data_IF_826596443185
#
_entry.id   IF_826596443185
#
_cell.length_a   1.000
_cell.length_b   1.000
_cell.length_c   1.000
_cell.angle_alpha   90.00
_cell.angle_beta   90.00
_cell.angle_gamma   90.00
#
_symmetry.space_group_name_H-M   'P 1'
#
loop_
_entity.id
_entity.type
_entity.pdbx_description
1 polymer ?
#
# COMPACT_ATOMS: atom_id res chain seq x y z
N UNK A 1 12.31 -16.09 -9.46
CA UNK A 1 11.55 -15.77 -8.42
C UNK A 1 11.57 -14.40 -7.40
N UNK A 2 11.60 -13.08 -7.71
CA UNK A 2 11.91 -12.14 -7.63
C UNK A 2 11.79 -12.23 -5.95
N UNK A 3 12.84 -11.42 -5.05
CA UNK A 3 13.07 -11.50 -3.54
C UNK A 3 12.43 -10.52 -2.63
N UNK A 4 11.09 -10.62 -3.31
CA UNK A 4 9.94 -9.68 -2.47
C UNK A 4 9.19 -10.52 -2.38
N UNK A 5 9.17 -10.56 -0.39
CA UNK A 5 8.73 -11.30 0.48
C UNK A 5 7.03 -10.34 0.71
N UNK A 6 7.43 -9.04 0.54
CA UNK A 6 6.03 -7.92 0.70
C UNK A 6 5.22 -8.47 -0.08
N UNK A 7 3.74 -8.08 0.17
CA UNK A 7 2.56 -8.29 -0.60
C UNK A 7 2.15 -9.53 -1.09
N UNK A 8 3.68 -10.68 -0.98
CA UNK A 8 3.21 -12.17 -1.52
C UNK A 8 3.53 -13.23 -0.83
N UNK A 9 4.13 -12.88 0.42
CA UNK A 9 4.21 -13.87 1.59
C UNK A 9 3.25 -13.71 2.69
N UNK A 10 2.31 -14.99 2.87
CA UNK A 10 1.52 -14.56 4.19
C UNK A 10 2.47 -14.39 5.22
N UNK A 11 1.78 -13.22 6.57
CA UNK A 11 2.22 -12.85 7.49
C UNK A 11 2.14 -11.09 7.49
N UNK A 12 2.35 -10.60 7.90
CA UNK A 12 2.18 -9.19 9.09
C UNK A 12 3.44 -8.21 8.82
N UNK A 13 2.84 -6.95 7.96
CA UNK A 13 3.96 -5.80 8.35
C UNK A 13 3.77 -4.88 8.68
N UNK A 14 4.60 -4.46 9.96
CA UNK A 14 4.51 -3.04 10.52
C UNK A 14 5.27 -1.94 9.57
N UNK A 15 4.43 -0.79 10.19
CA UNK A 15 5.10 0.59 9.51
C UNK A 15 5.00 1.97 9.78
N UNK A 16 5.66 2.88 9.75
CA UNK A 16 5.27 4.00 10.29
C UNK A 16 5.86 4.99 9.27
N UNK A 17 4.96 6.16 9.10
CA UNK A 17 5.35 7.32 8.34
C UNK A 17 4.69 8.36 8.73
N UNK A 18 5.03 9.72 7.44
CA UNK A 18 4.02 10.84 7.46
C UNK A 18 3.43 11.17 5.95
N UNK A 19 1.99 11.67 6.41
CA UNK A 19 0.96 12.36 5.60
C UNK A 19 1.18 13.03 5.43
N UNK A 20 1.52 13.96 3.88
CA UNK A 20 1.70 15.25 3.62
C UNK A 20 0.28 15.95 3.16
N UNK A 21 -0.26 16.50 2.70
CA UNK A 21 -0.69 17.50 1.63
C UNK A 21 -0.86 18.66 1.17
N UNK A 22 -1.35 18.50 -0.03
CA UNK A 22 -0.18 19.40 -0.94
C UNK A 22 -0.95 21.45 -0.67
N UNK A 23 -1.79 20.85 -0.15
CA UNK A 23 -2.99 22.70 0.42
C UNK A 23 -2.30 22.99 1.89
N UNK A 24 -0.96 22.32 2.46
CA UNK A 24 -0.88 22.71 3.46
C UNK A 24 1.16 22.13 3.67
N UNK A 25 1.30 22.58 4.59
CA UNK A 25 2.75 22.38 5.57
C UNK A 25 2.82 21.62 6.56
N UNK A 26 1.62 21.16 6.74
CA UNK A 26 0.62 20.09 7.88
C UNK A 26 1.57 18.59 7.26
N UNK A 27 3.00 17.79 8.31
CA UNK A 27 2.85 16.53 8.21
C UNK A 27 2.09 15.43 9.46
N UNK A 28 1.48 14.92 9.08
CA UNK A 28 0.49 14.21 10.35
C UNK A 28 1.46 12.33 10.27
N UNK A 29 1.71 12.56 11.17
CA UNK A 29 2.96 10.83 11.56
C UNK A 29 1.37 9.19 11.39
N UNK A 30 1.95 8.36 10.95
CA UNK A 30 1.17 7.01 10.93
C UNK A 30 1.85 6.25 11.46
N UNK A 31 1.43 5.37 11.39
CA UNK A 31 1.82 3.50 11.66
C UNK A 31 0.67 2.99 10.95
N UNK A 32 1.10 1.70 10.59
CA UNK A 32 0.34 0.84 9.65
C UNK A 32 0.69 -0.41 10.05
N UNK A 33 -0.32 -1.22 9.30
CA UNK A 33 -0.13 -2.84 9.79
C UNK A 33 -0.98 -3.00 8.55
N UNK A 34 0.18 -4.07 8.30
CA UNK A 34 -0.68 -4.98 6.86
C UNK A 34 -0.18 -6.68 7.46
N UNK A 35 -1.52 -7.35 6.79
CA UNK A 35 -2.00 -8.13 6.95
C UNK A 35 -1.69 -9.07 5.09
N UNK A 36 -1.00 -10.03 5.15
CA UNK A 36 -1.08 -11.20 3.86
C UNK A 36 -1.78 -12.26 3.98
N UNK A 37 -2.75 -12.34 3.59
CA UNK A 37 -3.19 -13.80 3.15
C UNK A 37 -3.24 -14.36 2.25
N UNK A 38 -3.03 -15.70 1.87
CA UNK A 38 -2.97 -16.09 0.23
C UNK A 38 -4.49 -17.05 0.71
N UNK A 39 -5.44 -16.73 -0.19
CA UNK A 39 -6.34 -17.75 -0.44
C UNK A 39 -5.78 -19.20 -1.27
N UNK A 40 -7.12 -19.59 -0.92
CA UNK A 40 -7.10 -21.23 -1.67
C UNK A 40 -7.85 -20.76 -2.97
N UNK A 41 -6.48 -20.81 -4.27
CA UNK A 41 -6.90 -20.15 -5.46
C UNK A 41 -5.91 -19.55 -6.30
N UNK A 42 -4.90 -19.30 -5.32
CA UNK A 42 -3.59 -18.40 -6.15
C UNK A 42 -3.62 -17.01 -5.88
N UNK A 43 -4.89 -15.79 -5.35
CA UNK A 43 -5.43 -14.67 -5.04
C UNK A 43 -4.94 -14.76 -3.92
N UNK A 44 -4.03 -13.73 -3.32
CA UNK A 44 -3.88 -12.90 -2.39
C UNK A 44 -4.62 -11.51 -1.74
N UNK A 45 -4.97 -11.75 -0.63
CA UNK A 45 -5.80 -10.75 -0.06
C UNK A 45 -4.81 -9.90 0.84
N UNK A 46 -5.01 -8.69 1.34
CA UNK A 46 -4.48 -7.72 2.00
C UNK A 46 -4.95 -7.04 2.88
N UNK A 47 -5.51 -7.34 3.77
CA UNK A 47 -6.00 -5.89 4.87
C UNK A 47 -4.60 -5.33 5.27
N UNK A 48 -5.06 -3.85 4.94
CA UNK A 48 -4.28 -2.76 5.30
C UNK A 48 -5.37 -1.71 6.16
N UNK A 49 -4.33 -1.56 7.25
CA UNK A 49 -4.47 -0.73 8.56
C UNK A 49 -3.35 0.40 9.12
N UNK A 50 -4.49 1.41 9.01
CA UNK A 50 -3.70 3.23 8.74
C UNK A 50 -4.35 3.86 9.92
N UNK A 51 -3.39 4.18 11.17
CA UNK A 51 -3.87 4.73 12.57
C UNK A 51 -2.46 6.45 12.23
N UNK A 52 -3.56 7.43 12.16
CA UNK A 52 -2.60 8.73 12.07
C UNK A 52 -2.96 9.44 13.43
N UNK A 53 -1.30 10.10 13.90
CA UNK A 53 -1.31 10.36 15.16
C UNK A 53 -2.55 11.53 15.20
N UNK A 54 -3.19 11.38 16.50
CA UNK A 54 -4.21 12.48 16.70
C UNK A 54 -5.46 12.06 16.21
N UNK A 55 -5.86 11.41 15.58
CA UNK A 55 -7.21 11.32 14.75
C UNK A 55 -7.42 9.57 15.42
N UNK A 56 -8.61 10.16 15.70
CA UNK A 56 -9.09 8.65 16.92
C UNK A 56 -9.87 7.68 15.63
N UNK A 57 -10.43 8.06 14.73
CA UNK A 57 -10.26 7.05 13.50
C UNK A 57 -9.22 6.22 12.72
N UNK A 58 -9.60 5.00 12.20
CA UNK A 58 -8.79 4.32 11.53
C UNK A 58 -9.10 3.75 10.42
N UNK A 59 -8.13 3.85 9.27
CA UNK A 59 -8.63 3.90 7.88
C UNK A 59 -8.03 2.10 7.67
N UNK A 60 -9.06 1.79 7.02
CA UNK A 60 -9.05 0.10 7.08
C UNK A 60 -9.27 0.10 5.39
N UNK A 61 -8.49 -0.89 4.76
CA UNK A 61 -8.35 -0.66 3.30
C UNK A 61 -7.77 -2.61 3.12
N UNK A 62 -9.26 -2.79 2.18
CA UNK A 62 -9.23 -4.22 1.50
C UNK A 62 -8.37 -4.03 0.30
N UNK A 63 -7.66 -4.93 -0.13
CA UNK A 63 -6.89 -5.56 -1.42
C UNK A 63 -6.90 -6.75 -1.96
N UNK A 64 -6.79 -7.11 -2.76
CA UNK A 64 -6.91 -8.41 -3.63
C UNK A 64 -5.80 -8.10 -5.13
N UNK A 65 -4.95 -8.82 -5.22
CA UNK A 65 -3.72 -9.02 -5.60
C UNK A 65 -4.40 -10.53 -6.38
N UNK A 66 -4.02 -10.55 -7.59
CA UNK A 66 -4.21 -11.32 -8.37
C UNK A 66 -3.53 -11.77 -9.65
N UNK A 67 -3.60 -12.46 -10.99
CA UNK A 67 -2.77 -12.59 -12.01
C UNK A 67 -1.49 -12.29 -11.70
N UNK A 68 -0.69 -12.35 -10.38
CA UNK A 68 0.62 -12.49 -10.33
C UNK A 68 2.16 -12.88 -11.54
N UNK A 69 2.45 -12.43 -12.32
CA UNK A 69 3.77 -12.99 -12.94
C UNK A 69 4.64 -12.57 -12.95
N UNK A 70 5.80 -12.66 -13.70
CA UNK A 70 7.17 -12.56 -13.12
C UNK A 70 7.48 -10.90 -13.24
N UNK A 71 6.95 -10.32 -14.02
CA UNK A 71 6.71 -8.67 -13.80
C UNK A 71 6.05 -7.53 -13.30
N UNK A 72 4.82 -7.94 -13.16
CA UNK A 72 3.55 -7.73 -12.84
C UNK A 72 2.41 -8.49 -12.13
N UNK A 73 1.39 -7.57 -11.42
CA UNK A 73 0.36 -8.70 -11.09
C UNK A 73 -1.05 -7.25 -11.17
N UNK A 74 -2.50 -8.03 -11.20
CA UNK A 74 -3.55 -6.50 -10.73
C UNK A 74 -3.67 -6.71 -9.52
N UNK A 75 -3.82 -5.58 -8.74
CA UNK A 75 -4.47 -5.01 -7.57
C UNK A 75 -6.03 -4.56 -7.40
N UNK A 76 -6.80 -4.80 -6.69
CA UNK A 76 -7.95 -3.86 -6.42
C UNK A 76 -7.90 -3.78 -4.81
N UNK A 77 -8.31 -2.24 -4.51
CA UNK A 77 -8.53 -1.62 -3.45
C UNK A 77 -10.12 -1.03 -3.23
N UNK A 78 -10.42 -1.39 -1.97
CA UNK A 78 -11.54 -1.00 -1.43
C UNK A 78 -11.73 -0.57 -0.15
N UNK A 79 -12.22 0.48 0.54
CA UNK A 79 -12.36 0.57 1.61
C UNK A 79 -14.27 1.56 2.07
N UNK A 80 -14.52 1.80 3.15
CA UNK A 80 -15.64 2.38 3.44
C UNK A 80 -16.03 3.61 2.57
N UNK A 81 -14.99 4.57 2.42
CA UNK A 81 -14.97 5.78 1.38
C UNK A 81 -15.00 5.25 0.29
N UNK A 82 -14.43 4.73 -0.48
CA UNK A 82 -13.92 4.44 -1.62
C UNK A 82 -14.31 2.93 -2.16
N UNK A 83 -15.46 2.61 -3.01
CA UNK A 83 -15.84 2.01 -3.88
C UNK A 83 -14.67 1.10 -4.56
N UNK A 84 -14.67 -0.25 -4.63
CA UNK A 84 -13.91 -1.06 -5.27
C UNK A 84 -13.22 -0.59 -6.71
N UNK A 85 -11.77 -0.29 -6.42
CA UNK A 85 -10.92 0.61 -7.18
C UNK A 85 -9.85 -0.53 -7.89
N UNK A 86 -9.37 -0.96 -9.31
CA UNK A 86 -8.78 -1.47 -9.90
C UNK A 86 -7.31 -0.80 -10.42
N UNK A 87 -6.38 -1.65 -9.98
CA UNK A 87 -5.22 -1.04 -10.48
C UNK A 87 -4.10 -1.84 -10.93
N UNK A 88 -2.59 -1.33 -11.48
CA UNK A 88 -1.63 -2.28 -12.13
C UNK A 88 -0.41 -2.36 -11.11
N UNK A 89 0.29 -3.64 -11.44
CA UNK A 89 1.23 -3.50 -10.44
C UNK A 89 2.30 -3.68 -11.29
N UNK A 90 3.53 -3.24 -11.24
CA UNK A 90 5.05 -4.13 -11.28
C UNK A 90 5.62 -4.90 -10.39
N UNK A 91 6.51 -5.70 -10.85
CA UNK A 91 7.65 -6.24 -9.90
C UNK A 91 9.05 -6.10 -10.69
N UNK A 92 9.96 -5.42 -9.84
CA UNK A 92 11.36 -5.29 -10.43
C UNK A 92 12.27 -6.09 -9.63
N UNK A 93 13.54 -5.96 -9.54
CA UNK A 93 14.09 -6.70 -8.18
C UNK A 93 14.43 -6.07 -6.88
N UNK A 94 14.22 -4.53 -7.48
CA UNK A 94 14.53 -4.17 -5.74
C UNK A 94 13.03 -3.24 -5.73
N UNK A 95 11.78 -3.10 -6.39
CA UNK A 95 11.17 -2.34 -6.47
C UNK A 95 9.58 -3.31 -7.05
N UNK A 96 8.53 -3.05 -6.22
CA UNK A 96 7.45 -3.14 -6.11
C UNK A 96 6.81 -1.57 -6.53
N UNK A 97 5.46 -1.45 -7.14
CA UNK A 97 4.98 -0.62 -7.47
C UNK A 97 3.61 -0.67 -7.94
N UNK A 98 2.77 0.11 -7.49
CA UNK A 98 1.09 0.18 -8.68
C UNK A 98 0.45 1.19 -8.27
N UNK A 99 -0.20 0.95 -9.39
CA UNK A 99 -1.31 2.57 -9.72
C UNK A 99 -2.87 2.01 -9.78
N UNK A 100 -3.58 2.89 -9.69
CA UNK A 100 -4.88 3.45 -9.18
C UNK A 100 -4.90 4.12 -10.58
N UNK A 101 -5.90 3.79 -11.41
CA UNK A 101 -6.02 4.70 -12.65
C UNK A 101 -7.52 4.45 -13.33
N UNK A 102 -8.11 5.33 -13.70
CA UNK A 102 -9.71 5.64 -14.35
C UNK A 102 -10.62 5.57 -13.14
N UNK A 103 -10.59 5.85 -12.31
CA UNK A 103 -11.86 6.31 -11.82
C UNK A 103 -11.98 7.97 -11.41
N UNK A 104 -13.23 8.40 -11.85
CA UNK A 104 -12.75 10.13 -11.37
C UNK A 104 -12.74 10.51 -10.45
N UNK A 105 -12.04 11.30 -9.70
CA UNK A 105 -11.82 11.51 -8.30
C UNK A 105 -10.65 10.52 -7.58
N UNK A 106 -10.80 9.60 -8.00
CA UNK A 106 -9.44 8.96 -7.27
C UNK A 106 -8.16 8.21 -7.96
N UNK A 107 -7.15 8.96 -8.27
CA UNK A 107 -5.99 8.37 -8.99
C UNK A 107 -4.65 8.47 -7.95
N UNK A 108 -4.30 7.34 -8.40
CA UNK A 108 -2.71 7.51 -7.44
C UNK A 108 -1.82 5.99 -7.66
N UNK A 109 -0.66 6.40 -6.47
CA UNK A 109 0.40 4.96 -7.14
C UNK A 109 0.90 4.82 -5.63
N UNK A 110 1.46 3.95 -5.51
CA UNK A 110 2.41 3.30 -4.31
C UNK A 110 3.57 2.44 -5.12
N UNK A 111 4.68 3.19 -4.33
CA UNK A 111 5.84 2.26 -4.64
C UNK A 111 6.73 1.69 -3.50
N UNK A 112 7.10 0.90 -3.73
CA UNK A 112 7.90 0.18 -2.33
C UNK A 112 9.38 -0.13 -2.79
N UNK A 113 10.38 0.39 -2.22
CA UNK A 113 11.93 -0.18 -2.83
C UNK A 113 12.18 -0.99 -1.45
N UNK A 114 12.78 -1.88 -1.95
CA UNK A 114 13.71 -3.19 -0.99
C UNK A 114 14.79 -2.58 -1.18
N UNK A 115 14.62 -2.70 0.95
CA UNK A 115 16.36 -2.39 1.41
C UNK A 115 16.67 -3.48 1.86
N UNK A 116 18.42 -3.63 2.44
CA UNK A 116 19.12 -4.50 1.96
C UNK A 116 18.70 -5.54 3.37
N UNK A 117 17.90 -5.03 4.27
CA UNK A 117 17.62 -5.86 5.55
C UNK A 117 16.08 -6.39 5.37
N UNK A 118 15.83 -6.46 4.33
CA UNK A 118 14.79 -7.24 3.82
C UNK A 118 13.06 -6.15 4.18
N UNK A 119 13.45 -4.91 4.66
CA UNK A 119 12.42 -3.83 4.93
C UNK A 119 11.91 -3.08 2.88
N UNK A 120 11.37 -2.21 3.86
CA UNK A 120 10.57 -1.11 2.29
C UNK A 120 10.72 0.49 2.73
N UNK A 121 11.20 1.32 1.73
CA UNK A 121 10.84 2.57 1.98
C UNK A 121 9.84 2.80 0.99
N UNK A 122 8.40 3.45 1.47
CA UNK A 122 7.35 3.96 0.96
C UNK A 122 7.17 5.02 0.55
N UNK A 123 6.84 4.80 -0.91
CA UNK A 123 6.19 6.22 -1.04
C UNK A 123 4.74 6.39 -2.24
N UNK A 124 4.41 7.21 -1.44
CA UNK A 124 2.69 6.82 -2.42
C UNK A 124 2.38 8.47 -2.94
N UNK A 125 1.35 8.71 -3.74
CA UNK A 125 0.46 10.10 -3.94
C UNK A 125 -0.60 9.29 -4.54
N UNK A 126 -1.40 10.17 -3.50
CA UNK A 126 -2.96 10.28 -4.06
C UNK A 126 -3.53 11.69 -4.47
N UNK A 127 -4.39 11.67 -5.54
CA UNK A 127 -5.48 12.57 -6.15
C UNK A 127 -6.75 12.46 -5.54
N UNK A 128 -7.22 13.72 -4.75
CA UNK A 128 -8.78 13.50 -4.16
C UNK A 128 -9.14 14.34 -5.73
N UNK A 129 -10.96 14.24 -5.43
CA UNK A 129 -11.78 15.17 -6.55
C UNK A 129 -11.23 16.75 -6.45
N UNK A 130 -10.85 17.36 -5.52
CA UNK A 130 -10.59 19.01 -5.16
C UNK A 130 -9.48 18.94 -5.52
N UNK A 131 -8.65 18.51 -6.58
CA UNK A 131 -6.84 18.42 -6.65
C UNK A 131 -6.19 18.52 -5.63
N UNK A 132 -6.25 17.76 -4.27
CA UNK A 132 -5.54 17.82 -3.02
C UNK A 132 -4.73 16.76 -3.73
N UNK A 133 -3.74 16.69 -3.50
CA UNK A 133 -2.24 15.80 -3.43
C UNK A 133 -1.89 15.50 -1.92
N UNK A 134 -2.56 14.12 -1.52
CA UNK A 134 -2.14 13.39 -0.32
C UNK A 134 -0.43 12.58 -1.00
N UNK A 135 0.26 13.22 -0.26
CA UNK A 135 1.86 12.52 -0.11
C UNK A 135 2.16 11.80 0.97
N UNK A 136 2.40 10.63 0.71
CA UNK A 136 2.65 9.22 2.16
C UNK A 136 4.40 9.27 2.05
N UNK A 137 5.09 9.24 2.83
CA UNK A 137 6.14 8.62 2.89
C UNK A 137 6.28 8.00 4.61
N UNK A 138 6.97 6.31 3.94
CA UNK A 138 6.85 5.61 5.16
C UNK A 138 8.04 4.20 5.02
N UNK A 139 8.29 3.83 6.24
CA UNK A 139 8.91 2.73 5.81
C UNK A 139 8.39 1.58 6.82
N UNK A 140 8.44 0.15 5.80
CA UNK A 140 7.63 -0.85 6.23
C UNK A 140 8.39 -2.08 6.77
N UNK A 141 8.09 -2.93 7.41
CA UNK A 141 9.23 -4.17 8.19
C UNK A 141 8.42 -5.37 8.58
N UNK A 142 8.55 -6.40 8.06
CA UNK A 142 8.02 -7.78 8.42
C UNK A 142 8.09 -8.15 10.16
N UNK A 143 6.88 -8.33 11.07
CA UNK A 143 6.56 -8.36 12.11
C UNK A 143 7.49 -9.64 12.36
N UNK A 144 8.43 -9.78 12.98
CA UNK A 144 9.22 -10.96 13.98
C UNK A 144 8.26 -11.52 14.74
N UNK A 145 8.22 -13.12 14.59
CA UNK A 145 7.11 -14.06 14.87
C UNK A 145 8.09 -13.72 16.59
N UNK A 146 7.22 -13.55 17.67
CA UNK A 146 7.97 -13.70 19.04
C UNK A 146 8.07 -15.60 19.09
#
# INVERSE_FOLDING_TARGET
>A
MSGHDFIFTTGEWLGKGQVAFSASEDTIRFNTLWQVVKADGGDISLHHEVELVGVPEKVVNELEVSSVTSSGFAICLSNDMIDKVHGKGIIEDRRIAWEFRGKPGFEGFEIYNLCDDGSYEVHAEYLSSDQFRTIIDGHIWKRKKQ
#
